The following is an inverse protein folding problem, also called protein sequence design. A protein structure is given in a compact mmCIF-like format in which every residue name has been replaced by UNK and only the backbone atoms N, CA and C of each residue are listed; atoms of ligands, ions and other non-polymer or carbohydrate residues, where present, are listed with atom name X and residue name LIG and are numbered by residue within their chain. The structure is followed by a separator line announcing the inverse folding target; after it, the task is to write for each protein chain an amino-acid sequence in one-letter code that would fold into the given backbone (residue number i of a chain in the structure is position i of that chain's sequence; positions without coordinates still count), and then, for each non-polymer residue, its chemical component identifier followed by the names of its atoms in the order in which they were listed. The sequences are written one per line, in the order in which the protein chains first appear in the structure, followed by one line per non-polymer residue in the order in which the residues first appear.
data_IF_346798357884
#
_entry.id   IF_346798357884
#
_cell.length_a   1.000
_cell.length_b   1.000
_cell.length_c   1.000
_cell.angle_alpha   90.00
_cell.angle_beta   90.00
_cell.angle_gamma   90.00
#
_symmetry.space_group_name_H-M   'P 1'
#
loop_
_entity.id
_entity.type
_entity.pdbx_description
1 polymer ?
#
# COMPACT_ATOMS: atom_id res chain seq x y z
N UNK A 1 91.63 -37.44 -63.39
CA UNK A 1 90.82 -36.11 -63.12
C UNK A 1 89.36 -36.57 -63.16
N UNK A 2 88.72 -36.60 -61.90
CA UNK A 2 87.43 -37.24 -61.61
C UNK A 2 86.76 -36.37 -60.27
N UNK A 3 87.13 -35.29 -60.33
CA UNK A 3 86.31 -34.30 -59.00
C UNK A 3 85.61 -33.53 -59.59
N UNK A 4 84.83 -33.26 -60.79
CA UNK A 4 83.96 -31.94 -61.01
C UNK A 4 82.01 -33.03 -60.96
N UNK A 5 82.26 -34.38 -61.14
CA UNK A 5 81.13 -34.49 -61.22
C UNK A 5 80.15 -34.88 -59.61
N UNK A 6 81.31 -35.35 -58.73
CA UNK A 6 80.58 -35.66 -57.49
C UNK A 6 80.02 -33.77 -57.08
N UNK A 7 80.59 -32.91 -57.31
CA UNK A 7 80.37 -31.25 -56.02
C UNK A 7 78.79 -31.15 -57.09
N UNK A 8 78.90 -30.75 -58.56
CA UNK A 8 77.26 -30.94 -59.42
C UNK A 8 76.50 -31.95 -58.50
N UNK A 9 76.38 -33.03 -58.61
CA UNK A 9 75.54 -33.78 -58.00
C UNK A 9 75.19 -33.67 -56.36
N UNK A 10 75.90 -32.74 -55.39
CA UNK A 10 75.92 -32.16 -54.15
C UNK A 10 75.03 -30.85 -54.51
N UNK A 11 75.71 -30.28 -55.80
CA UNK A 11 74.48 -28.88 -55.65
C UNK A 11 73.43 -28.90 -55.98
N UNK A 12 72.78 -29.99 -57.07
CA UNK A 12 71.38 -30.51 -57.42
C UNK A 12 70.86 -31.11 -56.92
N UNK A 13 71.33 -31.68 -55.44
CA UNK A 13 70.59 -32.13 -54.27
C UNK A 13 70.49 -31.10 -53.37
N UNK A 14 71.18 -29.79 -53.16
CA UNK A 14 70.78 -28.83 -52.06
C UNK A 14 69.70 -28.18 -52.94
N UNK A 15 69.97 -27.91 -54.46
CA UNK A 15 69.09 -27.33 -55.25
C UNK A 15 67.04 -28.06 -54.82
N UNK A 16 67.10 -28.92 -55.21
CA UNK A 16 66.37 -29.80 -54.90
C UNK A 16 65.34 -29.76 -53.69
N UNK A 17 66.58 -29.58 -52.28
CA UNK A 17 65.97 -30.09 -50.87
C UNK A 17 65.40 -28.31 -50.55
N UNK A 18 66.09 -27.36 -51.41
CA UNK A 18 65.44 -25.86 -51.52
C UNK A 18 64.22 -25.58 -51.83
N UNK A 19 64.04 -26.47 -53.09
CA UNK A 19 62.43 -25.98 -53.94
C UNK A 19 61.53 -26.93 -53.06
N UNK A 20 61.88 -27.62 -52.46
CA UNK A 20 61.33 -29.03 -51.57
C UNK A 20 60.39 -27.71 -50.37
N UNK A 21 61.53 -27.19 -49.37
CA UNK A 21 61.28 -26.47 -48.67
C UNK A 21 60.16 -24.91 -48.64
N UNK A 22 60.87 -24.30 -50.35
CA UNK A 22 59.97 -23.75 -50.40
C UNK A 22 58.50 -23.89 -50.63
N UNK A 23 58.59 -25.36 -51.59
CA UNK A 23 56.79 -25.87 -51.88
C UNK A 23 56.12 -25.63 -50.35
N UNK A 24 56.60 -26.54 -49.43
CA UNK A 24 56.38 -26.65 -48.31
C UNK A 24 55.86 -24.96 -47.52
N UNK A 25 56.76 -24.39 -47.63
CA UNK A 25 56.51 -22.56 -46.80
C UNK A 25 55.39 -22.16 -47.61
N UNK A 26 55.77 -22.12 -49.33
CA UNK A 26 53.79 -22.02 -50.17
C UNK A 26 53.14 -22.68 -49.57
N UNK A 27 52.90 -23.35 -49.46
CA UNK A 27 51.50 -24.28 -48.96
C UNK A 27 51.41 -24.30 -47.65
N UNK A 28 51.78 -24.02 -46.49
CA UNK A 28 51.97 -23.73 -45.62
C UNK A 28 51.27 -22.23 -45.34
N UNK A 29 51.75 -21.41 -46.16
CA UNK A 29 51.53 -19.92 -46.59
C UNK A 29 50.30 -19.53 -46.88
N UNK A 30 49.68 -20.65 -48.00
CA UNK A 30 48.05 -20.56 -48.63
C UNK A 30 47.60 -21.30 -47.60
N UNK A 31 47.68 -22.38 -46.78
CA UNK A 31 46.72 -22.86 -45.96
C UNK A 31 46.42 -21.81 -44.84
N UNK A 32 47.57 -20.71 -44.06
CA UNK A 32 47.55 -19.92 -43.07
C UNK A 32 46.63 -18.63 -43.79
N UNK A 33 46.99 -18.52 -44.99
CA UNK A 33 45.71 -17.27 -45.94
C UNK A 33 44.68 -17.79 -46.10
N UNK A 34 44.32 -18.86 -46.15
CA UNK A 34 42.91 -19.20 -46.16
C UNK A 34 41.83 -19.54 -44.63
N UNK A 35 42.72 -20.09 -44.13
CA UNK A 35 42.47 -19.85 -42.42
C UNK A 35 42.11 -18.19 -41.71
N UNK A 36 42.34 -17.35 -42.42
CA UNK A 36 42.54 -16.42 -41.64
C UNK A 36 41.16 -15.33 -42.67
N UNK A 37 41.51 -16.20 -44.13
CA UNK A 37 39.95 -15.26 -44.71
C UNK A 37 38.95 -15.99 -44.46
N UNK A 38 38.69 -17.41 -44.15
CA UNK A 38 37.90 -18.13 -43.44
C UNK A 38 37.38 -17.71 -42.30
N UNK A 39 38.20 -17.23 -41.51
CA UNK A 39 38.11 -16.19 -39.81
C UNK A 39 37.55 -15.03 -40.13
N UNK A 40 38.04 -14.06 -41.31
CA UNK A 40 37.51 -13.31 -41.68
C UNK A 40 35.81 -13.30 -41.80
N UNK A 41 35.52 -13.92 -42.33
CA UNK A 41 34.07 -14.25 -43.38
C UNK A 41 33.13 -14.55 -42.05
N UNK A 42 33.64 -15.63 -41.05
CA UNK A 42 32.90 -15.71 -39.91
C UNK A 42 32.66 -14.70 -39.05
N UNK A 43 33.90 -13.41 -38.44
CA UNK A 43 33.53 -12.25 -37.91
C UNK A 43 32.58 -11.40 -38.76
N UNK A 44 32.98 -11.42 -40.41
CA UNK A 44 31.54 -10.79 -40.68
C UNK A 44 30.40 -11.16 -40.60
N UNK A 45 29.92 -12.51 -40.72
CA UNK A 45 28.23 -12.90 -40.70
C UNK A 45 28.52 -12.73 -39.67
N UNK A 46 28.90 -13.36 -38.44
CA UNK A 46 28.58 -12.80 -37.06
C UNK A 46 28.11 -11.74 -36.86
N UNK A 47 28.80 -10.27 -37.25
CA UNK A 47 28.87 -8.89 -37.14
C UNK A 47 27.46 -8.51 -37.77
N UNK A 48 27.21 -9.02 -39.31
CA UNK A 48 26.15 -8.74 -39.55
C UNK A 48 24.48 -9.35 -38.47
N UNK A 49 24.51 -10.67 -37.81
CA UNK A 49 23.94 -11.31 -37.35
C UNK A 49 23.60 -10.37 -35.83
N UNK A 50 24.54 -9.73 -35.54
CA UNK A 50 24.79 -8.52 -34.67
C UNK A 50 23.77 -7.74 -34.76
N UNK A 51 24.06 -7.60 -35.87
CA UNK A 51 23.53 -5.89 -36.65
C UNK A 51 21.74 -6.11 -36.71
N UNK A 52 21.88 -7.45 -37.26
CA UNK A 52 20.42 -7.81 -37.61
C UNK A 52 19.30 -7.93 -36.66
N UNK A 53 19.60 -8.21 -35.21
CA UNK A 53 19.42 -8.79 -33.58
C UNK A 53 18.87 -7.45 -33.43
N UNK A 54 20.25 -6.24 -33.29
CA UNK A 54 20.31 -4.96 -32.43
C UNK A 54 18.93 -3.90 -33.19
N UNK A 55 18.70 -3.98 -34.49
CA UNK A 55 17.99 -3.58 -34.89
C UNK A 55 16.67 -3.90 -34.83
N UNK A 56 16.54 -5.30 -34.62
CA UNK A 56 14.94 -5.96 -33.66
C UNK A 56 14.39 -5.51 -32.56
N UNK A 57 15.55 -5.27 -31.70
CA UNK A 57 15.30 -4.64 -30.61
C UNK A 57 14.80 -3.54 -30.68
N UNK A 58 15.90 -2.66 -31.61
CA UNK A 58 15.25 -0.83 -31.17
C UNK A 58 14.08 -0.77 -31.84
N UNK A 59 13.89 -1.47 -33.48
CA UNK A 59 12.25 -1.89 -33.34
C UNK A 59 11.22 -2.16 -32.53
N UNK A 60 11.26 -2.93 -31.49
CA UNK A 60 10.87 -3.04 -30.52
C UNK A 60 10.53 -2.13 -29.24
N UNK A 61 11.54 -1.85 -29.49
CA UNK A 61 11.76 -0.28 -28.22
C UNK A 61 10.71 0.55 -28.80
N UNK A 62 10.75 0.96 -30.15
CA UNK A 62 10.11 1.98 -30.22
C UNK A 62 8.71 1.91 -30.33
N UNK A 63 8.38 0.93 -30.78
CA UNK A 63 6.96 -0.04 -31.03
C UNK A 63 6.86 0.16 -29.32
N UNK A 64 7.37 0.17 -28.18
CA UNK A 64 7.26 0.06 -26.86
C UNK A 64 6.76 1.84 -26.73
N UNK A 65 7.59 2.50 -26.74
CA UNK A 65 7.72 3.86 -26.95
C UNK A 65 6.58 4.52 -27.29
N UNK A 66 6.32 3.97 -28.62
CA UNK A 66 5.18 4.81 -29.01
C UNK A 66 3.23 4.10 -28.57
N UNK A 67 3.55 2.84 -27.90
CA UNK A 67 2.53 2.37 -26.73
C UNK A 67 2.38 3.13 -25.64
N UNK A 68 3.57 3.46 -24.75
CA UNK A 68 3.82 4.33 -23.56
C UNK A 68 2.91 5.44 -24.21
N UNK A 69 3.77 6.37 -24.85
CA UNK A 69 3.04 7.18 -25.35
C UNK A 69 1.31 7.66 -25.53
N UNK A 70 0.61 6.34 -26.32
CA UNK A 70 -0.48 6.53 -26.23
C UNK A 70 -1.05 6.51 -24.87
N UNK A 71 -0.44 5.26 -24.14
CA UNK A 71 -1.51 5.53 -22.73
C UNK A 71 -1.02 6.87 -21.46
N UNK A 72 0.39 7.07 -22.15
CA UNK A 72 0.44 8.95 -21.50
C UNK A 72 -0.78 9.50 -22.04
N UNK A 73 -1.11 10.21 -23.60
CA UNK A 73 -2.03 10.87 -24.01
C UNK A 73 -3.34 10.26 -23.46
N UNK A 74 -3.64 9.30 -22.76
CA UNK A 74 -5.18 8.75 -22.39
C UNK A 74 -5.24 9.37 -21.32
N UNK A 75 -4.19 9.56 -20.26
CA UNK A 75 -3.99 9.61 -19.54
C UNK A 75 -3.59 10.98 -18.50
N UNK A 76 -3.33 11.78 -19.31
CA UNK A 76 -3.91 13.19 -19.64
C UNK A 76 -5.10 13.43 -19.63
N UNK A 77 -5.71 13.43 -20.64
CA UNK A 77 -7.41 13.30 -21.30
C UNK A 77 -8.13 13.15 -19.87
N UNK A 78 -7.82 11.80 -19.43
CA UNK A 78 -8.89 11.53 -18.11
C UNK A 78 -8.14 12.27 -16.62
N UNK A 79 -7.09 13.36 -16.49
CA UNK A 79 -6.51 13.84 -15.61
C UNK A 79 -8.04 15.39 -15.76
N UNK A 80 -7.87 15.66 -17.40
CA UNK A 80 -8.29 17.03 -17.67
C UNK A 80 -9.74 16.96 -17.34
N UNK A 81 -10.48 15.69 -17.49
CA UNK A 81 -11.61 15.00 -17.25
C UNK A 81 -11.68 15.52 -15.74
N UNK A 82 -10.94 14.95 -14.74
CA UNK A 82 -11.21 14.71 -13.01
C UNK A 82 -10.75 16.02 -12.78
N UNK A 83 -10.12 17.20 -13.56
CA UNK A 83 -10.25 18.41 -13.14
C UNK A 83 -11.54 19.85 -13.28
N UNK A 84 -12.12 18.79 -14.47
CA UNK A 84 -13.44 19.39 -14.87
C UNK A 84 -14.56 19.12 -13.83
N UNK A 85 -14.60 17.70 -13.38
CA UNK A 85 -15.46 17.26 -12.33
C UNK A 85 -15.19 18.02 -10.96
N UNK A 86 -14.03 17.77 -10.56
CA UNK A 86 -13.40 18.57 -9.57
C UNK A 86 -13.88 19.88 -9.15
N UNK A 87 -13.98 21.04 -10.35
CA UNK A 87 -14.09 22.55 -10.61
C UNK A 87 -15.92 22.39 -10.44
N UNK A 88 -16.84 21.71 -10.95
CA UNK A 88 -18.37 21.55 -10.64
C UNK A 88 -18.31 21.24 -9.32
N UNK A 89 -17.67 20.54 -8.81
CA UNK A 89 -18.19 19.85 -7.46
C UNK A 89 -17.80 21.01 -6.71
N UNK A 90 -16.47 21.97 -6.33
CA UNK A 90 -16.13 22.82 -5.72
C UNK A 90 -17.29 24.15 -6.05
N UNK A 91 -17.60 24.51 -7.05
CA UNK A 91 -18.98 25.35 -7.35
C UNK A 91 -20.02 24.81 -7.03
N UNK A 92 -20.14 23.46 -6.83
CA UNK A 92 -21.99 23.02 -6.15
C UNK A 92 -21.97 23.29 -5.19
N UNK A 93 -20.50 23.12 -4.21
CA UNK A 93 -20.09 23.32 -2.63
C UNK A 93 -20.37 24.82 -2.47
N UNK A 94 -19.97 25.71 -3.08
CA UNK A 94 -19.82 27.25 -2.62
C UNK A 94 -21.27 27.75 -2.97
N UNK A 95 -21.77 27.16 -4.30
CA UNK A 95 -23.14 26.78 -4.16
C UNK A 95 -24.32 26.60 -2.54
N UNK A 96 -23.46 25.81 -2.27
CA UNK A 96 -24.91 25.12 -1.13
C UNK A 96 -24.14 25.85 0.38
N UNK A 97 -22.85 26.12 0.58
CA UNK A 97 -22.31 27.19 1.53
C UNK A 97 -23.15 28.70 1.35
N UNK A 98 -23.50 29.14 0.18
CA UNK A 98 -24.16 30.61 -0.42
C UNK A 98 -25.16 30.11 0.28
N UNK A 99 -25.98 29.27 -0.14
CA UNK A 99 -27.74 28.68 0.70
C UNK A 99 -27.75 28.88 2.51
N UNK A 100 -26.55 28.05 2.55
CA UNK A 100 -26.69 27.50 4.08
C UNK A 100 -26.48 29.15 5.13
N UNK A 101 -25.59 29.74 4.68
CA UNK A 101 -25.54 30.94 4.81
C UNK A 101 -26.96 31.89 4.84
N UNK A 102 -27.60 32.38 3.54
CA UNK A 102 -28.34 32.38 3.69
C UNK A 102 -29.30 32.35 4.65
N UNK A 103 -30.30 30.32 4.96
CA UNK A 103 -31.00 30.45 5.85
C UNK A 103 -30.61 30.73 7.40
N UNK A 104 -28.86 30.37 7.19
CA UNK A 104 -29.00 31.02 8.63
C UNK A 104 -29.15 32.38 9.19
N UNK A 105 -28.91 33.19 8.01
CA UNK A 105 -29.44 34.92 8.14
C UNK A 105 -30.80 34.86 8.53
N UNK A 106 -31.26 34.32 7.99
CA UNK A 106 -32.57 34.46 7.78
C UNK A 106 -33.44 33.30 9.47
N UNK A 107 -32.60 32.48 9.97
CA UNK A 107 -33.09 32.02 11.05
C UNK A 107 -32.47 33.18 11.77
N UNK A 108 -31.31 33.80 12.02
CA UNK A 108 -30.54 34.79 13.41
C UNK A 108 -32.11 36.05 13.36
N UNK A 109 -31.86 36.53 11.82
CA UNK A 109 -33.00 37.50 11.69
C UNK A 109 -34.55 37.21 12.59
N UNK A 110 -35.31 35.85 12.35
CA UNK A 110 -36.30 35.64 12.95
C UNK A 110 -36.16 35.69 14.29
N UNK A 111 -35.01 34.99 15.12
CA UNK A 111 -34.66 34.50 16.81
C UNK A 111 -34.98 36.08 16.99
N UNK A 112 -34.20 37.48 16.10
CA UNK A 112 -34.34 38.66 17.17
C UNK A 112 -35.85 39.15 17.03
N UNK A 113 -36.56 38.91 16.08
CA UNK A 113 -38.04 39.65 15.81
C UNK A 113 -38.94 38.35 16.55
N UNK A 114 -38.55 37.39 17.17
CA UNK A 114 -39.36 36.44 18.59
C UNK A 114 -38.52 37.40 19.99
N UNK A 115 -37.45 37.76 19.92
CA UNK A 115 -36.74 38.28 21.07
C UNK A 115 -37.44 39.87 21.80
N UNK A 116 -37.39 40.37 20.55
CA UNK A 116 -38.41 41.73 20.18
C UNK A 116 -39.66 41.90 20.69
N UNK A 117 -40.25 40.77 20.43
CA UNK A 117 -41.83 40.08 20.72
C UNK A 117 -41.94 39.76 21.85
N UNK A 118 -40.47 38.93 22.76
CA UNK A 118 -40.93 38.36 24.32
C UNK A 118 -40.75 39.45 25.10
N UNK A 119 -39.73 40.36 24.71
CA UNK A 119 -39.39 41.59 25.12
C UNK A 119 -40.57 42.68 25.18
N UNK A 120 -41.18 42.86 24.49
CA UNK A 120 -42.70 43.59 24.56
C UNK A 120 -43.52 42.90 25.33
N UNK A 121 -43.77 41.52 25.28
CA UNK A 121 -44.91 41.11 26.09
C UNK A 121 -44.57 41.07 27.23
N UNK A 122 -43.36 40.87 27.95
CA UNK A 122 -42.80 41.26 28.99
C UNK A 122 -43.11 42.34 29.81
N UNK A 123 -42.74 43.96 29.32
CA UNK A 123 -43.49 44.84 29.60
C UNK A 123 -44.88 45.15 29.72
N UNK A 124 -45.46 44.53 29.29
CA UNK A 124 -47.19 44.50 29.11
C UNK A 124 -47.42 43.77 30.44
N UNK A 125 -47.03 42.44 30.64
CA UNK A 125 -47.16 42.10 31.80
C UNK A 125 -46.73 43.23 33.08
N UNK A 126 -46.35 43.40 33.32
CA UNK A 126 -45.29 44.90 34.37
C UNK A 126 -46.27 46.07 34.50
N UNK A 127 -47.42 46.11 33.14
CA UNK A 127 -48.57 47.46 33.80
C UNK A 127 -49.62 47.08 33.74
N UNK A 128 -49.90 45.61 34.25
CA UNK A 128 -51.01 45.00 35.08
C UNK A 128 -52.28 45.72 34.76
N UNK A 129 -53.21 45.99 33.69
CA UNK A 129 -54.68 46.23 33.50
C UNK A 129 -54.84 45.97 31.97
N UNK A 130 -54.91 45.04 31.18
CA UNK A 130 -55.44 45.31 30.01
C UNK A 130 -56.05 43.52 29.80
N UNK A 131 -56.75 43.28 29.09
CA UNK A 131 -57.55 41.99 28.74
C UNK A 131 -56.21 41.53 27.85
N UNK A 132 -55.38 40.76 27.93
CA UNK A 132 -55.11 39.38 27.57
C UNK A 132 -55.06 38.80 26.64
N UNK A 133 -56.55 38.93 25.41
CA UNK A 133 -56.98 38.02 24.64
C UNK A 133 -56.44 38.72 22.95
N UNK A 134 -55.45 39.57 22.83
CA UNK A 134 -55.15 39.65 21.32
C UNK A 134 -53.91 39.43 21.64
N UNK A 135 -53.15 39.10 22.78
CA UNK A 135 -51.53 38.38 22.74
C UNK A 135 -51.68 37.32 22.63
N UNK A 136 -52.48 36.61 23.22
CA UNK A 136 -52.35 35.15 23.58
C UNK A 136 -52.16 34.46 21.80
N UNK A 137 -53.54 35.47 20.76
CA UNK A 137 -53.26 34.91 19.56
C UNK A 137 -52.33 34.99 18.62
N UNK A 138 -51.53 36.23 19.08
CA UNK A 138 -50.13 36.63 18.78
C UNK A 138 -48.92 35.57 19.03
N UNK A 139 -49.01 34.88 20.29
CA UNK A 139 -48.03 34.19 20.47
C UNK A 139 -48.42 32.98 19.73
N UNK A 140 -49.54 32.34 19.81
CA UNK A 140 -50.34 31.21 19.61
C UNK A 140 -50.17 30.99 17.70
N UNK A 141 -50.19 32.58 17.18
CA UNK A 141 -49.41 32.15 15.62
C UNK A 141 -48.15 32.06 15.35
N UNK A 142 -46.92 32.74 16.03
CA UNK A 142 -45.50 32.72 16.75
C UNK A 142 -45.30 31.01 16.53
N UNK A 143 -45.89 30.43 17.63
CA UNK A 143 -45.55 29.48 17.75
C UNK A 143 -46.13 28.02 16.67
N UNK A 144 -46.80 28.58 15.98
CA UNK A 144 -47.45 28.25 14.54
C UNK A 144 -46.73 28.05 13.87
N UNK A 145 -45.61 29.07 13.61
CA UNK A 145 -44.63 29.49 12.69
C UNK A 145 -43.55 28.79 12.69
N UNK A 146 -42.67 28.78 13.87
CA UNK A 146 -42.02 27.85 14.50
C UNK A 146 -42.02 26.34 13.95
N UNK A 147 -43.68 25.95 14.76
CA UNK A 147 -43.89 24.69 14.66
C UNK A 147 -43.57 23.92 13.36
N UNK A 148 -44.20 24.72 12.52
CA UNK A 148 -44.54 24.90 10.83
C UNK A 148 -42.86 24.58 10.30
N UNK A 149 -41.84 25.68 10.69
CA UNK A 149 -40.75 25.60 10.41
C UNK A 149 -39.89 24.65 10.68
N UNK A 150 -39.98 23.86 11.95
CA UNK A 150 -39.64 22.65 12.74
C UNK A 150 -40.08 21.25 11.38
N UNK A 151 -40.90 21.28 11.91
CA UNK A 151 -41.88 20.46 10.45
C UNK A 151 -41.22 20.43 9.35
N UNK A 152 -40.84 21.46 8.54
CA UNK A 152 -40.56 21.68 7.10
C UNK A 152 -39.02 20.94 7.58
N UNK A 153 -37.95 21.48 8.55
CA UNK A 153 -36.76 21.11 8.28
C UNK A 153 -37.00 19.36 8.85
N UNK A 154 -37.68 18.71 9.44
CA UNK A 154 -37.65 17.44 9.40
C UNK A 154 -38.21 16.96 8.66
N UNK A 155 -39.32 17.80 7.43
CA UNK A 155 -39.78 17.08 6.85
C UNK A 155 -38.50 16.67 5.34
N UNK A 156 -37.56 18.09 5.09
CA UNK A 156 -36.79 17.87 4.29
C UNK A 156 -35.55 16.69 4.60
N UNK A 157 -35.25 16.84 5.76
CA UNK A 157 -34.45 16.05 6.48
C UNK A 157 -35.18 14.38 5.83
N UNK A 158 -36.44 14.23 6.36
CA UNK A 158 -36.79 12.82 5.85
C UNK A 158 -36.54 12.99 4.53
N UNK A 159 -36.73 13.06 3.81
CA UNK A 159 -36.85 13.82 2.46
C UNK A 159 -36.05 13.83 1.63
N UNK A 160 -34.80 14.11 2.51
CA UNK A 160 -33.26 13.89 2.04
C UNK A 160 -32.73 12.56 2.79
N UNK A 161 -33.47 11.85 3.33
CA UNK A 161 -33.31 10.47 3.87
C UNK A 161 -33.89 9.41 2.88
N UNK A 162 -35.03 9.54 2.60
CA UNK A 162 -35.95 8.88 1.64
C UNK A 162 -36.04 9.04 0.27
N UNK A 163 -34.99 10.19 -0.51
CA UNK A 163 -34.58 10.48 -1.88
C UNK A 163 -33.21 10.44 -1.92
N UNK A 164 -32.55 9.83 -0.85
CA UNK A 164 -30.86 9.39 -1.20
C UNK A 164 -31.73 7.87 -1.51
N UNK A 165 -31.05 7.54 -2.88
CA UNK A 165 -31.90 6.07 -3.65
C UNK A 165 -30.84 4.55 -2.80
N UNK A 166 -30.85 4.36 -1.18
CA UNK A 166 -30.71 3.17 -0.96
C UNK A 166 -28.68 3.67 -0.30
N UNK A 167 -27.99 4.97 -0.68
CA UNK A 167 -26.78 4.93 -0.59
C UNK A 167 -26.16 5.01 0.86
N UNK A 168 -27.24 5.41 1.40
CA UNK A 168 -26.86 5.33 3.21
C UNK A 168 -27.13 3.74 3.52
N UNK A 169 -26.40 3.02 2.45
CA UNK A 169 -26.60 1.65 2.81
C UNK A 169 -26.49 1.44 4.47
N UNK A 170 -27.35 0.10 4.50
CA UNK A 170 -26.80 -0.39 5.34
C UNK A 170 -25.76 -1.19 5.66
N UNK A 171 -24.50 0.30 5.78
CA UNK A 171 -22.87 -0.17 5.90
C UNK A 171 -22.41 -1.35 6.10
N UNK A 172 -22.36 -2.21 5.64
CA UNK A 172 -22.44 -3.22 5.26
C UNK A 172 -21.60 -3.51 6.48
N UNK A 173 -22.02 -4.31 7.60
CA UNK A 173 -22.18 -4.68 9.19
C UNK A 173 -20.83 -5.37 9.06
N UNK A 174 -19.42 -5.04 9.27
CA UNK A 174 -18.49 -5.57 9.21
C UNK A 174 -18.37 -6.44 10.85
N UNK A 175 -18.18 -7.75 10.27
CA UNK A 175 -18.00 -8.49 11.71
C UNK A 175 -16.81 -8.72 11.57
N UNK A 176 -16.35 -8.70 13.21
CA UNK A 176 -15.04 -8.93 13.69
C UNK A 176 -14.78 -10.31 13.65
N UNK A 177 -15.15 -11.02 13.39
CA UNK A 177 -14.79 -12.27 12.66
C UNK A 177 -14.27 -12.36 11.35
N UNK A 178 -14.79 -11.79 10.10
CA UNK A 178 -14.35 -11.54 9.08
C UNK A 178 -13.07 -11.11 9.38
N UNK A 179 -12.79 -9.91 10.14
CA UNK A 179 -11.34 -9.28 10.14
C UNK A 179 -10.63 -10.02 10.41
N UNK A 180 -10.78 -10.67 11.64
CA UNK A 180 -10.05 -12.09 12.27
C UNK A 180 -9.66 -13.33 11.38
N UNK A 181 -10.65 -13.42 10.78
CA UNK A 181 -10.56 -14.74 9.82
C UNK A 181 -9.33 -13.89 8.53
N UNK A 182 -10.09 -13.12 8.11
CA UNK A 182 -8.67 -12.43 6.75
C UNK A 182 -7.16 -12.13 7.34
N UNK A 183 -7.19 -11.77 8.66
CA UNK A 183 -5.74 -11.31 9.49
C UNK A 183 -5.27 -12.64 9.80
N UNK A 184 -5.59 -14.45 10.49
CA UNK A 184 -5.42 -15.24 10.18
C UNK A 184 -5.44 -15.72 8.73
N UNK A 185 -6.07 -15.93 7.43
CA UNK A 185 -5.83 -16.26 6.24
C UNK A 185 -4.03 -15.57 5.75
N UNK A 186 -4.43 -14.19 6.38
CA UNK A 186 -3.11 -13.37 5.89
C UNK A 186 -1.53 -14.16 7.04
N UNK A 187 -2.06 -14.35 8.53
CA UNK A 187 -0.64 -14.50 8.82
C UNK A 187 -0.39 -16.81 8.77
N UNK A 188 -0.91 -17.06 8.13
CA UNK A 188 -0.41 -18.30 7.20
C UNK A 188 0.12 -18.06 6.22
N UNK A 189 -0.78 -17.25 5.27
CA UNK A 189 0.17 -17.16 3.73
C UNK A 189 1.71 -16.58 4.37
N UNK A 190 1.75 -15.67 5.32
CA UNK A 190 3.12 -14.73 5.57
C UNK A 190 3.81 -15.68 5.90
N UNK A 191 3.60 -17.48 6.74
CA UNK A 191 4.04 -18.10 7.82
C UNK A 191 5.00 -18.93 6.52
N UNK A 192 3.83 -19.45 5.82
CA UNK A 192 4.14 -20.15 4.79
C UNK A 192 5.40 -20.19 3.68
N UNK A 193 5.11 -18.58 3.15
CA UNK A 193 5.72 -18.05 2.27
C UNK A 193 7.22 -18.10 3.76
N UNK A 194 7.61 -17.35 4.64
CA UNK A 194 8.58 -17.18 5.42
C UNK A 194 9.40 -18.63 5.54
N UNK A 195 8.90 -19.49 5.52
CA UNK A 195 9.34 -21.12 5.48
C UNK A 195 9.48 -21.35 4.09
N UNK A 196 9.58 -20.50 2.76
CA UNK A 196 10.12 -21.35 1.33
C UNK A 196 11.43 -20.29 1.58
N UNK A 197 11.37 -19.10 2.31
CA UNK A 197 12.09 -18.23 2.30
C UNK A 197 13.61 -18.83 3.05
N UNK A 198 13.66 -19.05 4.15
CA UNK A 198 14.39 -19.76 5.11
C UNK A 198 15.01 -20.85 4.75
N UNK A 199 14.09 -21.72 3.88
CA UNK A 199 14.48 -23.04 3.36
C UNK A 199 15.11 -22.54 1.95
N UNK A 200 15.21 -21.62 1.29
CA UNK A 200 16.01 -20.77 -0.13
C UNK A 200 16.83 -19.79 0.06
N UNK A 201 17.09 -19.89 1.41
CA UNK A 201 18.37 -18.76 1.73
C UNK A 201 19.75 -19.25 2.28
N UNK A 202 19.76 -20.68 3.13
CA UNK A 202 20.46 -21.56 3.74
C UNK A 202 21.07 -20.88 4.92
N UNK A 203 21.56 -21.40 5.65
CA UNK A 203 22.11 -20.70 7.16
C UNK A 203 22.40 -19.21 7.32
N UNK A 204 22.92 -18.77 6.54
CA UNK A 204 23.61 -16.99 6.39
C UNK A 204 22.72 -16.23 5.63
N UNK A 205 21.72 -15.64 6.43
CA UNK A 205 21.43 -14.41 6.66
C UNK A 205 22.30 -13.07 6.48
N UNK A 206 22.92 -12.99 4.65
CA UNK A 206 24.06 -11.83 4.48
C UNK A 206 23.65 -10.45 5.04
N UNK A 207 24.72 -9.79 5.72
CA UNK A 207 24.57 -8.21 5.72
C UNK A 207 24.03 -7.42 5.06
N UNK A 208 23.71 -7.72 3.74
CA UNK A 208 23.24 -7.29 2.37
C UNK A 208 21.88 -7.24 2.75
N UNK A 209 21.03 -8.45 3.30
CA UNK A 209 19.61 -8.83 3.31
C UNK A 209 19.55 -7.99 4.30
N UNK A 210 20.29 -7.85 5.81
CA UNK A 210 20.11 -6.90 6.81
C UNK A 210 19.66 -5.68 6.27
N UNK A 211 20.34 -4.67 5.86
CA UNK A 211 20.03 -3.97 5.47
C UNK A 211 18.61 -3.61 4.44
N UNK A 212 18.18 -4.30 3.99
CA UNK A 212 16.98 -4.15 3.47
C UNK A 212 15.50 -4.50 3.88
N UNK A 213 16.09 -5.40 5.23
CA UNK A 213 15.24 -5.72 5.98
C UNK A 213 15.10 -4.66 7.28
N UNK A 214 15.82 -3.44 7.40
CA UNK A 214 16.14 -2.79 8.35
C UNK A 214 17.08 -3.09 9.58
N UNK A 215 16.83 -1.41 10.51
CA UNK A 215 17.57 -1.70 11.43
C UNK A 215 17.37 -2.74 12.53
N UNK A 216 16.09 -2.67 12.45
CA UNK A 216 15.20 -3.90 14.17
C UNK A 216 15.69 -5.29 13.23
N UNK A 217 15.96 -6.05 12.32
CA UNK A 217 16.02 -7.09 11.82
C UNK A 217 17.79 -7.34 12.42
N UNK A 218 18.46 -6.72 12.07
CA UNK A 218 20.07 -6.50 12.70
C UNK A 218 20.04 -6.88 13.80
N UNK A 219 19.55 -6.18 14.69
CA UNK A 219 20.10 -6.80 16.26
C UNK A 219 19.01 -8.01 16.39
N UNK A 220 18.57 -8.64 16.00
CA UNK A 220 18.12 -9.50 16.02
C UNK A 220 18.89 -11.14 15.52
N UNK A 221 19.49 -10.83 14.59
CA UNK A 221 20.64 -11.76 13.95
C UNK A 221 21.85 -11.43 14.74
N UNK A 222 22.09 -10.45 16.04
CA UNK A 222 22.93 -10.34 16.14
C UNK A 222 22.83 -11.36 17.49
N UNK A 223 21.83 -11.16 18.08
CA UNK A 223 21.77 -12.11 19.62
C UNK A 223 20.95 -13.26 19.25
N UNK A 224 20.26 -13.54 18.06
CA UNK A 224 19.87 -15.42 18.19
C UNK A 224 20.68 -15.99 16.84
N UNK A 225 21.70 -16.62 17.85
CA UNK A 225 22.26 -17.54 16.58
C UNK A 225 22.28 -18.93 16.29
N UNK A 226 20.61 -19.04 16.69
CA UNK A 226 20.11 -20.60 16.12
C UNK A 226 19.55 -20.50 14.81
N UNK A 227 18.95 -21.54 14.32
CA UNK A 227 19.10 -22.03 12.95
C UNK A 227 17.36 -22.10 13.14
N UNK A 228 16.82 -22.19 14.01
CA UNK A 228 15.06 -22.32 14.20
C UNK A 228 14.74 -21.01 14.05
N UNK A 229 15.82 -19.71 14.20
CA UNK A 229 15.23 -18.45 13.82
C UNK A 229 14.77 -18.02 12.39
N UNK A 230 15.20 -18.35 11.50
CA UNK A 230 15.47 -17.86 10.39
C UNK A 230 13.94 -17.54 9.93
N UNK A 231 13.22 -18.74 9.74
CA UNK A 231 11.67 -18.77 9.56
C UNK A 231 10.72 -17.65 10.32
N UNK A 232 11.26 -17.07 11.44
CA UNK A 232 10.90 -16.38 12.00
C UNK A 232 10.95 -14.95 12.13
N UNK A 233 12.46 -14.82 11.33
CA UNK A 233 12.48 -13.22 10.96
C UNK A 233 12.01 -12.77 9.46
N UNK A 234 11.72 -14.22 9.01
CA UNK A 234 11.36 -14.18 7.40
C UNK A 234 9.74 -13.40 8.21
N UNK A 235 9.13 -14.20 8.57
CA UNK A 235 7.85 -13.84 9.07
C UNK A 235 8.17 -12.40 9.89
N UNK A 236 8.68 -11.96 10.20
CA UNK A 236 8.43 -10.65 10.62
C UNK A 236 8.62 -9.70 9.74
N UNK A 237 9.34 -9.71 9.01
CA UNK A 237 10.08 -8.64 7.41
C UNK A 237 8.94 -9.13 7.11
N UNK A 238 8.22 -9.65 6.61
CA UNK A 238 7.43 -9.95 5.25
C UNK A 238 5.72 -9.16 5.88
N UNK A 239 5.69 -9.61 7.30
CA UNK A 239 4.53 -8.42 8.17
C UNK A 239 4.68 -7.25 8.15
N UNK A 240 6.17 -6.57 8.15
CA UNK A 240 6.60 -5.54 8.42
C UNK A 240 6.44 -4.91 7.07
N UNK A 241 6.80 -5.32 6.26
CA UNK A 241 6.85 -4.68 4.38
C UNK A 241 5.28 -4.81 4.25
N UNK A 242 4.28 -5.82 4.39
CA UNK A 242 2.80 -6.06 4.09
C UNK A 242 2.44 -4.82 4.92
N UNK A 243 2.70 -4.37 6.28
CA UNK A 243 1.70 -3.35 6.94
C UNK A 243 2.35 -2.09 6.46
N UNK A 244 3.70 -2.26 6.09
CA UNK A 244 4.23 -0.53 5.87
C UNK A 244 3.78 -0.52 4.38
N UNK A 245 3.32 -1.20 3.55
CA UNK A 245 2.98 -1.26 2.06
C UNK A 245 1.94 -0.89 2.00
N UNK A 246 1.03 -2.08 2.80
CA UNK A 246 -0.73 -1.92 2.44
C UNK A 246 -1.48 -0.87 3.69
N UNK A 247 -1.14 -1.98 4.56
CA UNK A 247 -1.97 -1.47 6.27
C UNK A 247 -2.06 -0.40 6.59
N UNK A 248 -1.00 0.51 6.70
CA UNK A 248 -0.44 1.43 7.86
C UNK A 248 -0.72 2.87 6.60
N UNK A 249 -1.00 3.54 7.08
CA UNK A 249 -1.56 5.06 6.45
C UNK A 249 -0.19 6.02 6.03
N UNK A 250 0.75 5.60 6.43
CA UNK A 250 1.69 6.64 5.92
C UNK A 250 2.56 5.45 4.81
N UNK A 251 1.93 4.49 3.95
CA UNK A 251 2.05 3.55 2.97
C UNK A 251 2.61 4.30 1.56
N UNK A 252 3.89 4.20 1.33
CA UNK A 252 4.95 4.90 0.27
C UNK A 252 3.63 4.57 -1.57
N UNK A 253 3.01 3.21 -1.50
CA UNK A 253 3.11 2.71 -2.31
C UNK A 253 1.31 3.24 -2.73
N UNK A 254 0.58 3.82 -1.48
CA UNK A 254 -0.39 4.60 -1.87
C UNK A 254 -0.27 6.00 -2.13
N UNK A 255 1.06 6.59 -2.63
CA UNK A 255 1.02 7.91 -2.25
C UNK A 255 0.23 8.50 -3.24
N UNK A 256 -0.31 9.88 -3.12
CA UNK A 256 -1.00 10.51 -4.01
C UNK A 256 -2.89 9.41 -4.79
N UNK A 257 -2.88 8.46 -3.96
CA UNK A 257 -3.94 7.62 -3.81
C UNK A 257 -5.06 7.86 -3.23
N UNK A 258 -6.46 8.64 -3.87
CA UNK A 258 -7.35 8.60 -2.78
C UNK A 258 -7.76 8.21 -1.49
N UNK A 259 -7.30 6.28 -1.87
CA UNK A 259 -7.58 5.75 -0.58
C UNK A 259 -6.42 5.86 0.56
N UNK A 260 -4.96 6.49 0.34
CA UNK A 260 -4.11 6.99 1.57
C UNK A 260 -5.04 8.01 2.14
N UNK A 261 -5.29 9.26 1.28
CA UNK A 261 -5.68 10.34 2.17
C UNK A 261 -7.06 9.82 3.49
N UNK A 262 -8.23 8.90 2.44
CA UNK A 262 -8.82 8.34 3.33
C UNK A 262 -8.26 7.46 4.51
N UNK A 263 -7.33 6.85 4.27
CA UNK A 263 -6.69 6.21 5.55
C UNK A 263 -5.94 6.83 6.67
N UNK A 264 -5.24 8.36 5.92
CA UNK A 264 -4.59 8.52 6.71
C UNK A 264 -5.49 9.69 7.78
N UNK A 265 -6.69 10.73 6.82
CA UNK A 265 -7.77 11.03 7.73
C UNK A 265 -8.41 10.27 9.10
N UNK A 266 -8.55 8.83 8.48
CA UNK A 266 -9.25 7.76 9.79
C UNK A 266 -8.08 7.74 10.95
N UNK A 267 -6.82 7.98 10.53
CA UNK A 267 -5.80 7.65 11.38
C UNK A 267 -5.57 9.11 12.44
N UNK A 268 -5.42 9.92 11.52
CA UNK A 268 -5.81 11.41 12.31
C UNK A 268 -6.57 11.45 13.37
N UNK A 269 -7.84 11.46 12.42
CA UNK A 269 -8.91 11.54 13.39
C UNK A 269 -9.53 10.58 14.89
N UNK A 270 -8.71 9.42 14.70
CA UNK A 270 -8.32 8.22 15.71
C UNK A 270 -7.97 8.90 16.47
N UNK A 271 -6.41 9.77 16.63
CA UNK A 271 -5.51 10.28 17.24
C UNK A 271 -6.22 11.78 17.86
N UNK A 272 -7.06 12.68 16.96
CA UNK A 272 -7.46 13.96 17.61
C UNK A 272 -9.08 13.70 18.31
N UNK A 273 -9.36 12.30 18.23
CA UNK A 273 -10.64 11.64 18.79
C UNK A 273 -10.87 11.23 20.03
N UNK A 274 -9.69 10.84 20.94
CA UNK A 274 -9.47 10.36 21.93
C UNK A 274 -10.16 10.45 23.15
N UNK A 275 -10.71 12.00 23.15
CA UNK A 275 -11.14 12.34 24.40
C UNK A 275 -12.54 13.13 23.90
N UNK A 276 -13.20 12.97 22.81
CA UNK A 276 -14.47 13.51 22.72
C UNK A 276 -15.35 12.80 21.71
N UNK A 277 -15.61 11.17 22.76
CA UNK A 277 -16.52 10.70 22.09
C UNK A 277 -18.09 10.93 21.58
N UNK A 278 -18.70 11.76 21.61
CA UNK A 278 -19.60 12.27 20.40
C UNK A 278 -19.55 12.61 18.93
N UNK A 279 -17.97 13.49 19.15
CA UNK A 279 -17.30 13.87 18.08
C UNK A 279 -16.51 12.19 16.95
N UNK A 280 -16.75 11.48 17.51
CA UNK A 280 -16.07 10.13 17.21
C UNK A 280 -17.13 9.59 16.22
N UNK A 281 -18.37 9.61 16.77
CA UNK A 281 -19.39 8.80 15.74
C UNK A 281 -19.56 9.25 14.85
N UNK A 282 -19.79 10.87 14.69
CA UNK A 282 -20.10 11.88 13.56
C UNK A 282 -18.61 11.46 12.40
N UNK A 283 -18.11 11.74 13.18
CA UNK A 283 -16.44 11.20 12.00
C UNK A 283 -16.57 10.05 11.16
N UNK A 284 -16.92 8.73 12.60
CA UNK A 284 -16.82 8.01 11.81
C UNK A 284 -17.74 7.31 10.50
N UNK A 285 -18.78 7.81 10.95
CA UNK A 285 -19.98 7.43 10.09
C UNK A 285 -19.75 8.37 8.53
N UNK A 286 -19.66 9.36 8.85
CA UNK A 286 -18.85 10.28 7.79
C UNK A 286 -17.84 9.70 6.98
N UNK A 287 -16.33 9.11 7.82
CA UNK A 287 -15.20 8.55 6.97
C UNK A 287 -16.02 7.43 6.05
N UNK A 288 -16.74 6.34 6.67
CA UNK A 288 -17.31 5.26 6.64
C UNK A 288 -17.90 5.61 4.97
N UNK A 289 -18.87 6.17 5.15
CA UNK A 289 -20.15 6.23 3.62
C UNK A 289 -19.47 7.23 3.05
N UNK A 290 -18.03 8.06 3.28
CA UNK A 290 -17.03 8.00 1.99
C UNK A 290 -16.55 7.12 1.56
N UNK A 291 -16.14 6.23 2.50
CA UNK A 291 -14.83 4.95 1.90
C UNK A 291 -15.73 4.58 0.62
N UNK A 292 -17.27 4.08 0.08
CA UNK A 292 -17.83 3.97 -0.98
C UNK A 292 -17.69 4.63 -2.58
N UNK A 293 -17.80 6.05 -1.96
CA UNK A 293 -17.53 6.86 -3.13
C UNK A 293 -15.70 6.63 -3.55
N UNK A 294 -15.04 6.45 -2.65
CA UNK A 294 -13.50 6.06 -3.18
C UNK A 294 -13.62 4.65 -4.23
N UNK A 295 -14.49 3.61 -3.66
CA UNK A 295 -14.90 2.84 -4.41
C UNK A 295 -14.76 2.97 -6.06
N UNK A 296 -15.89 3.78 -5.91
CA UNK A 296 -16.59 4.06 -7.53
C UNK A 296 -15.62 4.90 -8.12
N UNK A 297 -14.91 5.52 -7.63
CA UNK A 297 -14.05 6.54 -7.93
C UNK A 297 -12.67 6.11 -8.33
N UNK A 298 -11.84 5.42 -7.98
CA UNK A 298 -10.60 4.57 -8.35
C UNK A 298 -11.32 3.68 -9.51
N UNK A 299 -10.75 4.12 -10.48
CA UNK A 299 -10.57 3.63 -11.66
C UNK A 299 -9.78 1.91 -11.14
N UNK A 300 -10.66 0.54 -11.68
CA UNK A 300 -9.69 -0.14 -11.25
C UNK A 300 -8.53 -0.68 -11.73
N UNK A 301 -8.04 -0.33 -13.12
CA UNK A 301 -7.06 0.17 -13.51
C UNK A 301 -6.09 0.53 -12.62
N UNK A 302 -6.48 2.04 -11.94
CA UNK A 302 -5.26 2.32 -10.91
C UNK A 302 -5.25 1.87 -10.05
N UNK A 303 -6.06 1.17 -9.47
CA UNK A 303 -6.04 -0.12 -8.42
C UNK A 303 -4.78 -1.19 -8.75
N UNK A 304 -5.29 -1.72 -10.22
CA UNK A 304 -4.45 -2.99 -10.76
C UNK A 304 -3.15 -2.29 -10.49
N UNK A 305 -3.27 -0.95 -11.02
CA UNK A 305 -1.46 -0.49 -11.44
C UNK A 305 -0.61 -0.67 -10.14
N UNK A 306 -1.23 0.15 -8.68
CA UNK A 306 -0.65 0.20 -7.51
C UNK A 306 -0.11 -1.36 -6.83
N UNK A 307 -1.37 -1.57 -7.35
CA UNK A 307 -0.70 -3.40 -6.85
C UNK A 307 0.38 -4.45 -7.44
N UNK A 308 0.14 -4.03 -8.99
CA UNK A 308 1.79 -4.64 -9.61
C UNK A 308 2.84 -3.90 -9.57
N UNK A 309 3.10 -2.62 -9.14
CA UNK A 309 3.94 -1.55 -8.22
C UNK A 309 4.28 -2.63 -7.57
N UNK A 310 3.60 -2.83 -6.19
CA UNK A 310 3.50 -3.11 -5.36
C UNK A 310 4.37 -4.75 -5.27
N UNK A 311 3.72 -5.37 -5.93
CA UNK A 311 4.03 -7.24 -6.02
C UNK A 311 5.24 -6.85 -6.76
N UNK A 312 5.66 -5.95 -7.90
CA UNK A 312 6.84 -6.24 -8.38
C UNK A 312 7.83 -5.31 -7.16
N UNK A 313 7.99 -4.45 -6.35
CA UNK A 313 8.54 -4.27 -5.41
C UNK A 313 8.96 -4.68 -4.36
N UNK A 314 7.83 -5.71 -3.96
CA UNK A 314 8.37 -6.76 -2.59
C UNK A 314 9.39 -7.50 -3.15
N UNK A 315 8.15 -8.70 -4.56
CA UNK A 315 9.02 -9.65 -5.21
C UNK A 315 10.40 -9.50 -5.19
N UNK A 316 10.77 -8.13 -6.22
CA UNK A 316 12.03 -7.55 -6.50
C UNK A 316 13.24 -7.55 -5.38
N UNK A 317 12.12 -7.10 -4.18
CA UNK A 317 13.48 -6.72 -2.58
C UNK A 317 13.69 -8.50 -2.12
N UNK A 318 12.40 -9.25 -2.15
CA UNK A 318 12.81 -10.73 -1.81
C UNK A 318 13.72 -11.12 -2.10
N UNK A 319 13.68 -11.04 -3.61
CA UNK A 319 14.50 -12.22 -5.02
C UNK A 319 15.99 -11.78 -4.82
N UNK A 320 15.86 -10.21 -4.39
CA UNK A 320 17.51 -10.02 -3.84
C UNK A 320 18.35 -10.38 -2.90
N UNK A 321 17.28 -10.90 -1.95
CA UNK A 321 18.29 -11.81 -1.07
C UNK A 321 18.54 -13.39 -0.82
N UNK A 322 17.71 -13.81 -1.95
CA UNK A 322 18.28 -15.10 -1.93
C UNK A 322 19.57 -15.50 -3.34
N UNK A 323 20.60 -16.31 -2.88
CA UNK A 323 21.63 -16.76 -3.17
C UNK A 323 21.42 -17.19 -4.66
N UNK A 324 20.59 -17.75 -5.02
CA UNK A 324 20.35 -18.74 -5.88
C UNK A 324 19.00 -18.43 -6.52
N UNK A 325 18.55 -17.76 -7.60
CA UNK A 325 17.79 -17.30 -8.40
C UNK A 325 17.07 -18.99 -9.59
N UNK A 326 16.72 -19.83 -8.75
CA UNK A 326 15.58 -20.08 -9.78
C UNK A 326 14.28 -19.77 -10.21
N UNK A 327 13.81 -19.96 -11.64
CA UNK A 327 13.04 -19.40 -12.64
C UNK A 327 12.01 -19.82 -11.92
N UNK A 328 11.47 -21.07 -11.38
CA UNK A 328 10.36 -21.39 -10.66
C UNK A 328 10.31 -20.89 -8.96
N UNK A 329 11.00 -21.22 -8.11
CA UNK A 329 10.95 -20.70 -7.14
C UNK A 329 10.76 -19.26 -6.96
N UNK A 330 11.40 -18.37 -8.19
CA UNK A 330 11.01 -16.92 -8.23
C UNK A 330 9.67 -16.44 -8.25
N UNK A 331 8.36 -17.57 -9.21
CA UNK A 331 7.28 -17.79 -9.79
C UNK A 331 6.62 -17.95 -8.83
N UNK A 332 6.82 -19.05 -7.93
CA UNK A 332 6.34 -19.14 -6.64
C UNK A 332 6.26 -18.08 -5.57
N UNK A 333 7.35 -17.18 -5.48
CA UNK A 333 7.67 -16.62 -4.45
C UNK A 333 6.18 -15.22 -4.90
N UNK A 334 6.83 -14.94 -6.15
CA UNK A 334 5.56 -14.05 -6.83
C UNK A 334 4.12 -14.25 -6.39
N UNK A 335 3.83 -15.80 -6.92
CA UNK A 335 2.31 -15.73 -6.54
C UNK A 335 1.69 -15.56 -4.96
N UNK A 336 2.67 -16.35 -3.80
CA UNK A 336 2.71 -15.90 -3.02
C UNK A 336 2.18 -14.88 -2.22
N UNK A 337 3.39 -13.42 -3.04
CA UNK A 337 3.32 -12.70 -2.22
C UNK A 337 1.72 -12.14 -2.68
N UNK A 338 1.68 -12.15 -4.48
CA UNK A 338 0.16 -11.89 -4.59
C UNK A 338 -0.79 -11.94 -4.03
N UNK A 339 -0.94 -13.71 -3.66
CA UNK A 339 -1.72 -13.92 -2.64
C UNK A 339 -1.88 -13.02 -1.22
N UNK A 340 -0.77 -12.48 -0.89
CA UNK A 340 -1.07 -12.04 0.96
C UNK A 340 -1.89 -10.58 0.19
N UNK A 341 -1.02 -10.16 -0.88
CA UNK A 341 -1.34 -8.24 -1.23
C UNK A 341 -2.85 -8.24 -1.34
N UNK A 342 -3.27 -9.61 -2.16
CA UNK A 342 -4.62 -9.21 -2.45
C UNK A 342 -5.74 -9.46 -1.12
N UNK A 343 -5.12 -10.20 -0.13
CA UNK A 343 -5.71 -10.32 1.12
C UNK A 343 -5.69 -9.37 2.37
N UNK A 344 -4.56 -8.65 1.82
CA UNK A 344 -3.87 -7.30 2.51
C UNK A 344 -4.70 -6.24 2.16
N UNK A 345 -5.27 -6.16 0.97
CA UNK A 345 -5.57 -5.21 0.32
C UNK A 345 -7.49 -5.61 0.42
N UNK A 346 -7.89 -6.34 0.48
CA UNK A 346 -9.05 -6.79 1.05
C UNK A 346 -9.63 -6.54 2.65
N UNK A 347 -8.50 -6.85 3.38
CA UNK A 347 -8.38 -6.36 4.86
C UNK A 347 -8.36 -4.80 4.62
N UNK A 348 -7.75 -4.26 4.08
CA UNK A 348 -7.86 -2.84 4.55
C UNK A 348 -9.19 -1.80 3.98
N UNK A 349 -9.61 -2.71 2.67
CA UNK A 349 -11.00 -2.32 2.17
C UNK A 349 -12.40 -2.33 3.15
N UNK A 350 -12.21 -3.25 4.19
CA UNK A 350 -13.45 -3.81 4.98
C UNK A 350 -12.60 -2.86 6.14
N UNK A 351 -11.12 -2.60 6.61
CA UNK A 351 -11.22 -1.79 7.64
C UNK A 351 -11.43 0.01 7.01
N UNK A 352 -11.35 0.26 5.75
CA UNK A 352 -11.62 1.71 5.40
C UNK A 352 -12.81 2.00 5.49
N UNK A 353 -13.52 0.71 5.08
CA UNK A 353 -15.61 0.85 5.01
C UNK A 353 -15.83 0.61 6.38
N UNK A 354 -15.50 0.39 7.01
CA UNK A 354 -15.88 -0.13 8.79
C UNK A 354 -15.96 0.97 9.33
N UNK A 355 -17.50 1.34 10.29
CA UNK A 355 -17.36 2.70 11.13
C UNK A 355 -16.58 2.13 11.81
N UNK A 356 -15.89 1.25 12.88
CA UNK A 356 -14.98 1.05 13.54
C UNK A 356 -13.83 1.73 13.24
N UNK A 357 -13.08 2.67 13.94
CA UNK A 357 -11.74 2.89 14.10
C UNK A 357 -10.70 1.48 14.37
N UNK A 358 -9.56 1.32 13.47
CA UNK A 358 -8.95 0.11 13.61
C UNK A 358 -6.96 0.67 13.76
N UNK A 359 -6.51 0.20 14.30
CA UNK A 359 -4.97 0.58 14.47
C UNK A 359 -4.30 -0.93 14.94
N UNK A 360 -3.43 -0.86 14.03
CA UNK A 360 -2.30 -2.36 13.61
C UNK A 360 -0.99 -1.20 14.18
N UNK A 361 -0.46 -1.90 15.30
CA UNK A 361 0.76 -1.82 16.08
C UNK A 361 1.63 -2.63 16.21
N UNK A 362 2.61 -2.10 15.67
CA UNK A 362 4.00 -2.69 16.05
C UNK A 362 4.35 -1.72 17.37
N UNK A 363 4.52 -2.35 18.62
CA UNK A 363 5.35 -1.79 19.59
C UNK A 363 6.52 -1.32 18.90
N UNK A 364 6.97 -0.43 19.58
CA UNK A 364 8.15 0.46 19.60
C UNK A 364 9.04 -0.45 19.98
N UNK A 365 10.05 -1.22 18.84
CA UNK A 365 11.19 -1.67 19.76
C UNK A 365 12.29 -0.55 20.14
N UNK A 366 12.51 -0.87 21.85
CA UNK A 366 13.79 -0.27 22.47
C UNK A 366 14.27 0.42 21.08
N UNK A 367 14.84 1.43 20.87
CA UNK A 367 15.84 2.36 20.38
C UNK A 367 17.13 2.18 21.16
N UNK A 368 18.57 2.15 20.83
CA UNK A 368 19.68 1.68 21.26
C UNK A 368 19.43 1.57 23.10
N UNK A 369 18.38 2.66 23.84
CA UNK A 369 19.02 3.39 25.13
C UNK A 369 17.55 2.48 25.68
N UNK A 370 16.43 2.27 25.16
CA UNK A 370 15.10 1.61 25.67
C UNK A 370 15.26 0.31 26.23
N UNK A 371 14.41 -0.21 27.34
CA UNK A 371 14.74 -1.56 28.18
C UNK A 371 14.07 -2.20 27.49
N UNK A 372 14.00 -3.55 26.85
CA UNK A 372 13.21 -4.57 26.27
C UNK A 372 11.91 -4.68 27.46
N UNK A 373 10.72 -4.32 26.68
CA UNK A 373 9.29 -4.61 26.94
C UNK A 373 8.97 -5.44 28.03
N UNK A 374 8.19 -5.43 29.53
CA UNK A 374 7.81 -6.79 30.00
C UNK A 374 6.80 -7.08 29.04
N UNK A 375 6.78 -8.48 29.25
CA UNK A 375 5.23 -9.26 28.69
C UNK A 375 3.90 -8.80 28.83
N UNK A 376 3.06 -8.93 28.25
CA UNK A 376 1.77 -8.47 28.27
C UNK A 376 0.90 -9.42 27.53
N UNK A 377 0.32 -10.34 29.01
CA UNK A 377 -0.58 -11.34 27.83
C UNK A 377 -1.88 -11.04 27.73
N UNK A 378 -2.64 -9.67 28.16
CA UNK A 378 -3.49 -9.10 27.18
C UNK A 378 -3.21 -8.89 25.95
N UNK A 379 -2.14 -8.53 25.59
CA UNK A 379 -1.51 -7.75 23.87
C UNK A 379 -0.68 -8.57 23.38
N UNK A 380 -0.38 -9.53 24.09
CA UNK A 380 0.80 -10.58 23.41
C UNK A 380 0.66 -12.07 23.49
N UNK A 381 0.88 -13.03 22.20
CA UNK A 381 0.64 -14.37 22.39
C UNK A 381 2.55 -14.79 22.57
N UNK A 382 2.49 -15.31 23.23
CA UNK A 382 3.94 -15.85 23.71
C UNK A 382 4.18 -17.66 22.89
N UNK A 383 4.93 -17.29 21.47
CA UNK A 383 5.53 -18.58 20.67
C UNK A 383 6.64 -18.94 21.37
N UNK A 384 7.44 -18.16 21.48
CA UNK A 384 8.73 -19.02 22.41
C UNK A 384 9.32 -18.31 23.50
N UNK A 385 9.78 -18.85 24.24
CA UNK A 385 10.93 -18.41 25.54
C UNK A 385 12.31 -19.17 25.55
N UNK A 386 13.18 -18.27 25.93
CA UNK A 386 14.56 -18.47 25.82
C UNK A 386 14.67 -18.59 27.64
N UNK A 387 14.05 -18.36 28.18
CA UNK A 387 14.62 -18.29 29.11
C UNK A 387 13.21 -19.13 30.57
N UNK A 388 13.07 -19.67 31.38
CA UNK A 388 12.46 -20.25 32.40
C UNK A 388 11.99 -19.52 33.57
N UNK A 389 12.26 -18.75 33.71
CA UNK A 389 12.19 -17.25 34.61
C UNK A 389 11.36 -16.44 34.88
N UNK A 390 10.52 -15.97 36.24
CA UNK A 390 9.29 -15.24 36.20
C UNK A 390 10.27 -13.83 35.55
N UNK A 391 9.53 -13.03 34.92
CA UNK A 391 10.09 -11.57 34.34
C UNK A 391 10.33 -11.58 33.00
N UNK A 392 9.65 -12.70 32.30
CA UNK A 392 9.75 -12.86 30.97
C UNK A 392 9.55 -11.11 30.22
N UNK A 393 11.14 -10.69 29.49
CA UNK A 393 10.78 -9.52 28.85
C UNK A 393 10.57 -10.34 26.84
N UNK A 394 9.60 -9.16 26.24
CA UNK A 394 9.85 -9.41 25.09
C UNK A 394 10.68 -9.51 24.66
N UNK A 395 11.74 -10.22 23.66
CA UNK A 395 12.87 -10.05 23.08
C UNK A 395 12.80 -9.84 21.47
N UNK A 396 11.56 -10.38 20.85
CA UNK A 396 10.65 -9.46 19.71
C UNK A 396 9.27 -9.73 19.23
N UNK A 397 9.17 -9.23 18.15
CA UNK A 397 7.49 -9.03 18.23
C UNK A 397 7.35 -9.75 16.49
N UNK A 398 6.56 -10.66 16.22
CA UNK A 398 7.02 -11.39 15.00
C UNK A 398 5.91 -11.23 14.49
N UNK A 399 4.54 -10.70 14.81
CA UNK A 399 3.47 -10.23 14.25
C UNK A 399 2.85 -8.64 14.68
N UNK A 400 2.12 -7.92 14.04
CA UNK A 400 1.70 -6.64 14.68
C UNK A 400 0.37 -6.80 15.78
N UNK A 401 -0.17 -6.31 16.69
CA UNK A 401 -1.51 -5.97 17.25
C UNK A 401 -2.33 -5.44 16.00
N UNK A 402 -3.88 -6.15 16.19
CA UNK A 402 -4.89 -5.61 15.76
C UNK A 402 -5.96 -5.10 16.79
N UNK A 403 -5.85 -4.22 16.94
CA UNK A 403 -7.03 -3.02 18.19
C UNK A 403 -7.81 -2.69 17.13
N UNK A 404 -9.13 -2.54 17.82
CA UNK A 404 -10.90 -1.80 17.58
C UNK A 404 -11.22 -0.52 18.34
N UNK A 405 -11.21 0.43 17.52
CA UNK A 405 -12.06 1.78 18.82
C UNK A 405 -13.50 1.42 18.43
N UNK A 406 -14.60 1.59 18.69
CA UNK A 406 -15.86 1.39 18.94
C UNK A 406 -16.28 0.33 18.11
N UNK A 407 -17.96 0.21 17.79
CA UNK A 407 -18.30 -0.76 17.33
C UNK A 407 -19.22 -0.49 15.69
N UNK A 408 -19.29 -2.06 14.97
CA UNK A 408 -19.65 -1.60 13.63
C UNK A 408 -21.02 -0.75 13.38
N UNK A 409 -21.71 -0.71 14.96
CA UNK A 409 -22.64 0.48 14.34
C UNK A 409 -22.26 1.75 14.53
N UNK A 410 -21.29 2.25 14.83
CA UNK A 410 -20.52 3.67 15.12
C UNK A 410 -20.62 4.35 16.80
N UNK A 411 -20.91 3.26 17.80
CA UNK A 411 -20.62 3.54 18.64
C UNK A 411 -19.64 3.48 19.74
N UNK A 412 -19.43 3.38 21.12
CA UNK A 412 -18.23 2.87 22.14
C UNK A 412 -17.11 2.98 22.12
N UNK A 413 -16.46 4.33 21.14
CA UNK A 413 -15.25 4.87 21.32
C UNK A 413 -14.36 5.09 22.34
N UNK A 414 -14.90 4.80 23.32
CA UNK A 414 -13.89 4.94 24.33
C UNK A 414 -13.64 3.73 24.84
N UNK A 415 -13.85 2.58 24.24
CA UNK A 415 -13.08 1.13 24.71
C UNK A 415 -12.39 1.32 23.60
N UNK A 416 -11.30 0.52 23.76
CA UNK A 416 -10.45 -0.54 23.08
C UNK A 416 -10.46 -1.40 22.70
N UNK A 417 -10.39 -2.39 21.87
CA UNK A 417 -11.03 -3.92 22.05
C UNK A 417 -9.67 -4.52 21.40
N UNK A 418 -9.05 -5.04 21.68
CA UNK A 418 -8.20 -6.22 21.12
C UNK A 418 -8.66 -7.47 20.35
N UNK A 419 -8.46 -7.28 19.02
CA UNK A 419 -9.11 -8.24 17.57
C UNK A 419 -8.05 -9.31 17.65
N UNK A 420 -6.78 -9.15 17.35
CA UNK A 420 -5.92 -9.83 17.15
C UNK A 420 -4.30 -9.73 18.41
N UNK A 421 -3.81 -10.56 19.45
CA UNK A 421 -2.56 -10.01 19.70
C UNK A 421 -1.05 -10.43 19.19
N UNK A 422 -0.24 -9.74 19.53
CA UNK A 422 1.07 -9.76 18.86
C UNK A 422 1.74 -11.34 18.99
N UNK A 423 2.07 -12.27 18.50
CA UNK A 423 3.09 -12.96 17.72
C UNK A 423 4.47 -12.67 18.62
N UNK A 424 4.68 -13.30 20.47
CA UNK A 424 6.32 -12.68 20.76
C UNK A 424 7.22 -13.67 20.86
N UNK A 425 8.25 -13.59 21.04
CA UNK A 425 9.40 -14.22 21.59
C UNK A 425 9.74 -13.66 22.79
N UNK A 426 9.94 -14.01 23.78
CA UNK A 426 10.40 -13.92 25.04
C UNK A 426 11.59 -14.43 25.38
N UNK A 427 12.35 -13.61 26.48
CA UNK A 427 13.62 -13.96 26.81
C UNK A 427 13.79 -13.22 28.25
#
# INVERSE_FOLDING_TARGET
MGFPWRMFRIIQKGWKTIERTLDKIQRSFDTFQNRVEARINDIKENLRISNRNTSKDLRQIDAKMLSIHKSLTILHENQRHEDGAAKILLNQRDEARQEVSFLKLSLEKTVEELEAIWYRFKGVQHTGKTSNAPHAEHVQKLEGIVQSIVEELQTAETERSANRPGLLSKGLKVCDEEIKTKWREMAHMIRSLAQTLSEAHGNVLEHSTMKVLGSAARRYFETMQDESTDRDVWSTCLWRLISYSVLLPHSDAWKGHPRQSLHQLKSNALDSLKEQGHKAEWVSRWLADGSHHFKDTTSEMANKRVFDLLLCQISASLMRTLPVQDSQMTIHIQQDVRAILAVACELQEIILSSRAFFSIAWHKFPTDNQQWRPFDPRSMEMIASTEKSQGQRVIWLLSPILSKRGNADGEQYDKEIMLVKADVICG
#
